data_IF_367197356477
#
_entry.id   IF_367197356477
#
_cell.length_a   1.000
_cell.length_b   1.000
_cell.length_c   1.000
_cell.angle_alpha   90.00
_cell.angle_beta   90.00
_cell.angle_gamma   90.00
#
_symmetry.space_group_name_H-M   'P 1'
#
loop_
_entity.id
_entity.type
_entity.pdbx_description
1 polymer ?
#
# COMPACT_ATOMS: atom_id res chain seq x y z
N UNK A 1 23.64 6.37 14.40
CA UNK A 1 23.50 5.00 13.88
C UNK A 1 21.85 4.57 14.32
N UNK A 2 21.06 4.11 13.55
CA UNK A 2 19.67 4.13 14.07
C UNK A 2 19.49 2.52 15.00
N UNK A 3 19.21 2.93 16.70
CA UNK A 3 18.92 1.81 17.27
C UNK A 3 17.39 1.53 17.51
N UNK A 4 17.53 0.35 16.54
CA UNK A 4 15.97 0.20 16.34
C UNK A 4 15.86 -1.65 16.46
N UNK A 5 17.35 -2.17 16.40
CA UNK A 5 17.31 -3.59 16.44
C UNK A 5 18.13 -3.94 17.72
N UNK A 6 18.04 -4.85 18.44
CA UNK A 6 18.80 -5.40 19.86
C UNK A 6 20.53 -6.13 18.98
N UNK A 7 20.98 -6.31 20.43
CA UNK A 7 22.73 -5.91 20.00
C UNK A 7 22.62 -7.31 18.79
N UNK A 8 22.15 -8.33 19.43
CA UNK A 8 22.73 -9.58 18.14
C UNK A 8 21.97 -9.93 16.98
N UNK A 9 21.40 -8.77 16.58
CA UNK A 9 20.51 -8.81 15.25
C UNK A 9 21.28 -7.54 14.41
N UNK A 10 22.22 -6.63 14.73
CA UNK A 10 22.97 -5.50 14.41
C UNK A 10 23.37 -6.09 12.89
N UNK A 11 24.07 -7.36 12.79
CA UNK A 11 24.88 -7.82 11.40
C UNK A 11 23.43 -7.59 10.58
N UNK A 12 22.20 -7.32 10.66
CA UNK A 12 20.87 -7.69 9.72
C UNK A 12 20.35 -6.42 9.58
N UNK A 13 21.34 -5.32 9.74
CA UNK A 13 21.16 -4.03 9.63
C UNK A 13 21.61 -3.56 8.18
N UNK A 14 22.55 -4.45 7.34
CA UNK A 14 23.34 -4.35 6.19
C UNK A 14 22.50 -4.82 5.11
N UNK A 15 21.50 -6.04 5.38
CA UNK A 15 20.04 -6.19 4.62
C UNK A 15 18.85 -5.18 4.61
N UNK A 16 18.62 -5.10 5.84
CA UNK A 16 16.86 -4.63 6.00
C UNK A 16 17.43 -2.74 5.86
N UNK A 17 18.27 -2.37 6.08
CA UNK A 17 18.28 -0.70 5.92
C UNK A 17 17.81 -0.58 4.24
N UNK A 18 18.65 -0.61 3.29
CA UNK A 18 18.54 -1.10 1.81
C UNK A 18 16.79 -0.60 1.96
N UNK A 19 15.79 -1.97 2.41
CA UNK A 19 14.74 -2.21 1.84
C UNK A 19 13.99 -0.81 2.79
N UNK A 20 14.31 -0.25 3.69
CA UNK A 20 13.82 0.72 4.37
C UNK A 20 13.80 2.19 3.87
N UNK A 21 15.05 2.69 3.42
CA UNK A 21 15.82 3.45 2.92
C UNK A 21 15.40 3.84 1.18
N UNK A 22 14.76 2.89 0.71
CA UNK A 22 13.94 2.73 -1.05
C UNK A 22 12.44 2.42 -0.89
N UNK A 23 12.20 2.24 0.62
CA UNK A 23 10.79 2.60 0.75
C UNK A 23 9.80 4.19 0.15
N UNK A 24 11.08 5.14 0.22
CA UNK A 24 10.14 6.15 0.19
C UNK A 24 10.14 7.30 -1.06
N UNK A 25 10.57 6.50 -2.31
CA UNK A 25 10.58 6.83 -3.63
C UNK A 25 12.18 7.31 -4.21
N UNK A 26 12.49 7.19 -5.13
CA UNK A 26 13.50 7.71 -5.63
C UNK A 26 13.97 9.37 -5.63
N UNK A 27 15.05 9.66 -4.81
CA UNK A 27 15.46 11.48 -5.01
C UNK A 27 15.98 11.72 -5.91
N UNK A 28 16.42 11.08 -7.53
CA UNK A 28 17.03 11.39 -8.16
C UNK A 28 16.06 11.26 -9.50
N UNK A 29 15.11 10.45 -9.94
CA UNK A 29 13.74 11.11 -10.33
C UNK A 29 12.28 11.46 -9.60
N UNK A 30 12.74 11.54 -8.43
CA UNK A 30 11.57 12.52 -8.10
C UNK A 30 10.01 11.82 -8.63
N UNK A 31 10.00 10.91 -7.90
CA UNK A 31 8.97 9.94 -8.21
C UNK A 31 8.63 8.54 -7.17
N UNK A 32 7.16 8.42 -6.80
CA UNK A 32 7.43 7.14 -5.60
C UNK A 32 5.92 5.62 -6.36
N UNK A 33 5.76 4.98 -6.18
CA UNK A 33 4.70 3.92 -6.20
C UNK A 33 4.87 2.73 -6.09
N UNK A 34 4.06 1.75 -6.46
CA UNK A 34 4.20 0.01 -5.49
C UNK A 34 5.03 -0.45 -5.10
N UNK A 35 6.42 -0.26 -5.89
CA UNK A 35 7.68 -0.91 -6.13
C UNK A 35 7.91 -0.40 -4.68
N UNK A 36 8.34 0.83 -4.18
CA UNK A 36 9.05 1.65 -2.52
C UNK A 36 7.87 1.01 -1.70
N UNK A 37 6.84 1.02 -2.27
CA UNK A 37 5.68 0.26 -0.91
C UNK A 37 5.72 -1.09 -0.72
N UNK A 38 6.04 -1.71 -1.55
CA UNK A 38 6.63 -2.99 -1.56
C UNK A 38 7.61 -2.98 -0.90
N UNK A 39 8.86 -2.43 -0.93
CA UNK A 39 9.82 -2.51 0.05
C UNK A 39 9.62 -2.21 1.38
N UNK A 40 8.63 -1.52 1.52
CA UNK A 40 8.10 -1.00 2.57
C UNK A 40 7.24 -2.30 3.75
N UNK A 41 6.81 -3.22 3.19
CA UNK A 41 6.17 -4.55 3.33
C UNK A 41 7.39 -5.22 3.74
N UNK A 42 8.31 -5.42 2.75
CA UNK A 42 9.49 -6.16 2.89
C UNK A 42 9.97 -5.67 4.06
N UNK A 43 10.50 -4.91 4.36
CA UNK A 43 10.63 -4.27 5.41
C UNK A 43 10.12 -4.86 6.84
N UNK A 44 9.16 -4.61 6.59
CA UNK A 44 7.87 -5.15 8.16
C UNK A 44 7.87 -7.05 8.02
N UNK A 45 8.34 -7.59 6.48
CA UNK A 45 8.10 -9.21 6.79
C UNK A 45 9.84 -9.54 7.37
N UNK A 46 11.05 -8.42 7.23
CA UNK A 46 12.27 -8.85 7.66
C UNK A 46 12.20 -8.78 8.94
N UNK A 47 11.13 -7.34 9.67
CA UNK A 47 11.44 -7.89 10.82
C UNK A 47 10.48 -9.04 11.73
N UNK A 48 9.34 -9.12 11.11
CA UNK A 48 8.88 -10.04 11.56
C UNK A 48 9.52 -11.59 11.74
N UNK A 49 10.49 -11.71 10.57
CA UNK A 49 10.96 -12.84 10.07
C UNK A 49 12.15 -13.16 11.18
N UNK A 50 12.74 -11.98 11.62
CA UNK A 50 13.74 -12.30 12.85
C UNK A 50 12.96 -11.98 14.43
N UNK A 51 11.84 -12.38 14.52
CA UNK A 51 11.09 -11.69 15.74
C UNK A 51 11.14 -11.19 16.37
N UNK A 52 11.55 -9.54 15.77
CA UNK A 52 10.98 -8.39 16.58
C UNK A 52 9.74 -8.00 16.76
N UNK A 53 9.18 -8.30 15.25
CA UNK A 53 7.37 -8.05 15.84
C UNK A 53 6.83 -10.09 15.33
N UNK A 54 5.84 -10.08 16.31
CA UNK A 54 5.27 -10.95 16.97
C UNK A 54 3.72 -11.39 16.48
N UNK A 55 3.25 -12.07 15.87
CA UNK A 55 2.18 -12.49 15.50
C UNK A 55 1.22 -11.84 16.45
N UNK A 56 1.39 -11.60 17.43
CA UNK A 56 0.46 -10.74 18.32
C UNK A 56 0.41 -8.89 17.72
N UNK A 57 1.22 -8.41 17.72
CA UNK A 57 1.57 -7.44 16.42
C UNK A 57 0.89 -6.77 15.16
N UNK A 58 0.35 -8.26 14.43
CA UNK A 58 0.22 -7.88 13.29
C UNK A 58 -0.65 -7.24 12.90
N UNK A 59 -1.83 -6.68 13.81
CA UNK A 59 -2.70 -6.43 13.55
C UNK A 59 -2.22 -4.67 14.00
N UNK A 60 -1.56 -4.42 14.56
CA UNK A 60 -0.90 -3.04 15.37
C UNK A 60 0.23 -2.12 14.44
N UNK A 61 0.50 -3.46 13.22
CA UNK A 61 1.81 -3.11 12.37
C UNK A 61 1.07 -2.43 11.10
N UNK A 62 -0.49 -2.87 10.64
CA UNK A 62 -0.91 -2.86 9.83
C UNK A 62 -1.91 -1.70 10.22
N UNK A 63 -2.76 -1.43 11.62
CA UNK A 63 -3.48 -0.36 11.54
C UNK A 63 -3.06 0.69 12.32
N UNK A 64 -1.65 0.64 12.24
CA UNK A 64 -1.50 1.81 13.39
C UNK A 64 0.15 2.34 12.15
N UNK A 65 1.38 0.73 12.31
CA UNK A 65 2.96 1.47 11.58
C UNK A 65 2.39 1.52 10.16
N UNK A 66 1.57 0.98 9.10
CA UNK A 66 1.25 0.92 8.01
C UNK A 66 0.58 2.44 7.50
N UNK A 67 -0.37 2.60 8.44
CA UNK A 67 -1.13 3.68 8.32
C UNK A 67 -0.37 5.43 8.44
N UNK A 68 0.15 4.95 9.46
CA UNK A 68 1.46 6.28 9.64
C UNK A 68 2.64 6.22 8.15
N UNK A 69 3.02 5.27 7.97
CA UNK A 69 3.47 5.24 6.58
C UNK A 69 2.92 5.96 5.46
N UNK A 70 1.34 5.53 5.05
CA UNK A 70 0.62 5.69 4.47
C UNK A 70 0.68 7.79 4.19
N UNK A 71 0.02 7.90 5.56
CA UNK A 71 0.00 9.40 6.34
C UNK A 71 1.61 10.23 5.89
N UNK A 72 2.60 9.69 6.11
CA UNK A 72 3.78 9.83 5.66
C UNK A 72 4.04 10.42 3.94
N UNK A 73 3.77 9.40 3.01
CA UNK A 73 3.95 9.22 1.76
C UNK A 73 2.67 9.93 0.55
N UNK A 74 1.90 10.29 1.89
CA UNK A 74 0.52 11.47 0.99
C UNK A 74 1.40 12.85 1.36
N UNK A 75 1.93 12.64 2.29
CA UNK A 75 2.62 14.46 2.86
C UNK A 75 3.75 14.42 1.84
N UNK A 76 4.59 13.58 0.86
CA UNK A 76 5.59 13.75 0.73
C UNK A 76 5.09 13.64 -0.81
N UNK A 77 4.26 12.88 -1.58
CA UNK A 77 3.68 13.15 -2.61
C UNK A 77 2.83 14.81 -2.96
N UNK A 78 2.28 15.22 -1.99
CA UNK A 78 1.74 16.38 -2.04
C UNK A 78 3.00 17.78 -1.64
N UNK A 79 3.55 17.51 -0.93
CA UNK A 79 4.79 18.51 -0.29
C UNK A 79 5.91 18.87 -1.89
N UNK A 80 6.52 17.83 -2.60
CA UNK A 80 7.57 17.35 -3.30
C UNK A 80 6.82 16.78 -4.65
N UNK A 81 5.66 16.95 -4.72
CA UNK A 81 5.24 16.92 -6.44
C UNK A 81 5.38 15.80 -6.87
N UNK A 82 5.31 14.21 -6.49
CA UNK A 82 6.11 13.15 -6.88
C UNK A 82 5.72 12.98 -7.96
N UNK A 83 6.24 12.25 -8.46
CA UNK A 83 5.70 11.66 -10.25
C UNK A 83 5.29 10.04 -10.25
N UNK A 84 4.46 9.37 -10.04
CA UNK A 84 3.66 8.39 -10.60
C UNK A 84 4.79 7.31 -11.06
N UNK A 85 5.28 6.64 -9.86
CA UNK A 85 6.42 5.49 -10.42
C UNK A 85 5.61 4.10 -11.20
N UNK A 86 6.10 3.95 -12.32
CA UNK A 86 5.25 2.92 -12.73
C UNK A 86 4.00 2.85 -12.78
N UNK A 87 2.95 3.98 -12.64
CA UNK A 87 1.86 3.96 -13.30
C UNK A 87 1.24 3.56 -14.63
N UNK A 88 -0.23 2.83 -14.55
CA UNK A 88 -0.44 2.11 -15.48
C UNK A 88 -1.69 3.43 -16.27
N UNK A 89 -1.79 4.46 -16.18
CA UNK A 89 -2.10 5.36 -15.55
C UNK A 89 -3.95 5.01 -15.28
N UNK A 90 -4.48 5.74 -16.58
CA UNK A 90 -5.96 5.08 -15.99
C UNK A 90 -6.79 4.01 -15.59
N UNK A 91 -5.49 3.07 -16.19
CA UNK A 91 -6.00 1.61 -16.05
C UNK A 91 -5.26 1.07 -14.40
N UNK A 92 -4.52 1.65 -13.97
CA UNK A 92 -3.73 1.63 -12.43
C UNK A 92 -5.44 1.58 -11.53
N UNK A 93 -4.76 0.39 -10.15
CA UNK A 93 -5.91 0.77 -9.59
C UNK A 93 -5.66 2.71 -8.44
N UNK A 94 -4.76 2.79 -8.31
CA UNK A 94 -4.11 4.31 -7.96
C UNK A 94 -2.95 4.33 -8.45
N UNK A 95 -2.16 5.72 -8.66
CA UNK A 95 -0.99 5.92 -9.05
C UNK A 95 -0.13 5.67 -8.53
N UNK A 96 -0.08 5.76 -7.07
CA UNK A 96 1.04 5.33 -5.85
C UNK A 96 0.87 3.95 -5.19
N UNK A 97 -0.19 3.64 -4.54
CA UNK A 97 -0.61 2.75 -3.46
C UNK A 97 -1.21 1.51 -4.11
N UNK A 98 -1.33 0.42 -3.70
CA UNK A 98 -1.75 -0.98 -3.67
C UNK A 98 -2.63 -1.46 -2.22
N UNK A 99 -1.33 -1.85 -1.18
CA UNK A 99 -1.68 -2.20 -0.69
C UNK A 99 -2.71 -1.53 0.71
N UNK A 100 -2.87 0.08 0.53
CA UNK A 100 -3.65 0.09 1.47
C UNK A 100 -5.48 -0.85 1.17
N UNK A 101 -5.61 -0.36 -0.59
CA UNK A 101 -6.90 -1.27 -0.97
C UNK A 101 -6.97 -2.35 -0.61
N UNK A 102 -6.08 -3.10 -0.28
CA UNK A 102 -6.02 -4.83 0.10
C UNK A 102 -6.19 -4.92 1.65
N UNK A 103 -5.42 -3.85 2.58
CA UNK A 103 -5.84 -3.98 3.28
C UNK A 103 -6.79 -3.88 4.22
N UNK A 104 -7.32 -2.33 3.49
CA UNK A 104 -8.51 -1.63 3.69
C UNK A 104 -9.52 -2.36 3.49
N UNK A 105 -9.98 -3.29 2.86
CA UNK A 105 -10.94 -4.68 1.85
C UNK A 105 -11.36 -5.41 2.39
N UNK A 106 -10.09 -5.94 3.26
CA UNK A 106 -9.43 -6.81 4.68
C UNK A 106 -10.72 -6.13 5.93
N UNK A 107 -10.04 -4.76 5.85
CA UNK A 107 -11.01 -4.05 7.16
C UNK A 107 -12.37 -4.17 6.52
N UNK A 108 -13.25 -4.56 5.71
CA UNK A 108 -15.11 -4.01 5.17
C UNK A 108 -15.30 -5.45 5.20
N UNK A 109 -14.54 -6.84 5.35
CA UNK A 109 -15.18 -7.88 4.92
C UNK A 109 -16.70 -8.46 6.47
N UNK A 110 -17.66 -8.86 5.80
CA UNK A 110 -18.68 -8.93 6.34
C UNK A 110 -19.29 -7.59 7.08
N UNK A 111 -18.52 -6.40 6.93
CA UNK A 111 -19.30 -5.30 7.25
C UNK A 111 -20.68 -5.26 6.73
N UNK A 112 -21.67 -4.74 7.90
CA UNK A 112 -23.00 -5.21 7.89
C UNK A 112 -23.73 -4.18 6.68
N UNK A 113 -23.62 -2.47 6.52
CA UNK A 113 -24.10 -1.55 5.74
C UNK A 113 -23.42 -1.47 4.40
N UNK A 114 -21.54 -1.35 4.95
CA UNK A 114 -21.06 -0.73 3.69
C UNK A 114 -20.53 -1.81 2.84
N UNK A 115 -21.01 -1.82 1.60
CA UNK A 115 -20.36 -2.64 0.68
C UNK A 115 -19.48 -1.92 -0.77
N UNK A 116 -19.16 -2.85 -1.28
CA UNK A 116 -18.10 -2.45 -2.42
C UNK A 116 -18.73 -0.75 -3.54
N UNK A 117 -19.82 -0.77 -3.93
CA UNK A 117 -20.48 0.11 -4.22
C UNK A 117 -20.66 1.59 -3.38
N UNK A 118 -20.34 1.56 -1.59
CA UNK A 118 -20.51 2.71 -1.12
C UNK A 118 -19.39 3.47 -1.17
N UNK A 119 -18.55 3.33 -2.07
CA UNK A 119 -17.53 4.28 -2.30
C UNK A 119 -18.12 5.92 -3.22
N UNK A 120 -19.36 5.46 -3.65
CA UNK A 120 -19.72 6.31 -4.53
C UNK A 120 -20.68 7.35 -3.57
N UNK A 121 -20.91 6.55 -1.98
CA UNK A 121 -21.42 7.67 -1.14
C UNK A 121 -20.77 8.68 -0.80
N UNK A 122 -21.26 10.26 -0.87
CA UNK A 122 -20.17 10.66 -0.24
C UNK A 122 -19.90 10.85 1.09
N UNK A 123 -21.32 11.18 2.24
CA UNK A 123 -21.69 10.83 3.00
C UNK A 123 -20.35 9.83 4.40
N UNK A 124 -20.85 8.86 3.33
CA UNK A 124 -19.83 7.48 4.02
C UNK A 124 -18.32 7.72 3.74
N UNK A 125 -18.16 8.09 2.91
CA UNK A 125 -16.46 8.50 2.65
C UNK A 125 -15.99 9.62 3.71
N UNK A 126 -17.20 10.71 3.51
CA UNK A 126 -16.97 11.97 5.23
C UNK A 126 -16.50 11.29 5.95
N UNK A 127 -17.71 10.62 6.89
CA UNK A 127 -17.55 9.58 7.88
C UNK A 127 -16.83 8.93 8.64
N UNK A 128 -16.66 7.71 7.58
CA UNK A 128 -16.03 7.32 8.22
C UNK A 128 -14.24 6.58 7.12
N UNK A 129 -14.31 7.55 6.38
CA UNK A 129 -12.69 7.59 5.71
C UNK A 129 -11.41 7.58 6.67
N UNK A 130 -11.37 8.15 7.70
CA UNK A 130 -10.53 8.16 8.99
C UNK A 130 -10.33 6.76 9.54
N UNK A 131 -11.63 5.82 9.73
CA UNK A 131 -11.34 4.52 10.20
C UNK A 131 -10.83 3.13 8.99
N UNK A 132 -11.91 3.51 8.10
CA UNK A 132 -11.45 2.45 7.08
C UNK A 132 -10.39 3.01 5.59
N UNK A 133 -9.14 2.17 5.63
CA UNK A 133 -7.97 2.69 5.22
C UNK A 133 -8.32 2.26 3.51
N UNK A 134 -9.36 1.98 2.68
CA UNK A 134 -9.79 1.82 1.64
C UNK A 134 -10.49 2.71 1.12
N UNK A 135 -11.49 3.34 1.89
CA UNK A 135 -12.48 4.79 2.14
C UNK A 135 -11.42 5.86 2.17
N UNK A 136 -10.21 6.05 2.53
CA UNK A 136 -9.70 6.85 2.72
C UNK A 136 -8.63 7.14 1.86
N UNK A 137 -8.18 6.03 0.98
CA UNK A 137 -8.18 6.01 -0.47
C UNK A 137 -8.86 6.99 -1.42
N UNK A 138 -10.05 6.41 -1.30
CA UNK A 138 -10.91 6.89 -2.44
C UNK A 138 -11.50 8.42 -1.93
N UNK A 139 -11.17 8.71 -0.82
CA UNK A 139 -11.95 10.10 -0.65
C UNK A 139 -10.69 11.60 -0.97
N UNK A 140 -9.74 10.47 -0.95
CA UNK A 140 -8.16 10.94 -1.19
C UNK A 140 -7.94 11.29 -3.16
N UNK A 141 -8.50 10.30 -3.58
CA UNK A 141 -8.03 10.07 -5.08
C UNK A 141 -9.72 11.37 -5.43
N UNK A 142 -10.69 11.24 -4.98
CA UNK A 142 -11.69 12.37 -5.17
C UNK A 142 -11.71 13.75 -4.81
N UNK A 143 -10.37 13.64 -3.89
CA UNK A 143 -10.40 15.06 -3.82
C UNK A 143 -9.48 15.64 -4.62
N UNK A 144 -8.38 14.90 -5.45
CA UNK A 144 -7.36 15.31 -5.97
C UNK A 144 -7.30 15.21 -7.79
N UNK A 145 -8.63 14.29 -7.98
CA UNK A 145 -8.68 13.84 -9.60
C UNK A 145 -10.19 14.74 -9.73
N UNK A 146 -9.84 15.48 -10.52
CA UNK A 146 -11.66 15.97 -10.88
C UNK A 146 -12.72 15.23 -12.11
N UNK A 147 -13.63 15.51 -11.89
CA UNK A 147 -14.44 15.00 -12.98
C UNK A 147 -15.15 13.45 -12.55
N UNK A 148 -15.86 12.75 -13.42
CA UNK A 148 -16.51 11.24 -13.06
C UNK A 148 -15.81 10.59 -12.41
N UNK A 149 -15.43 9.87 -11.26
CA UNK A 149 -15.09 8.97 -10.60
C UNK A 149 -14.72 7.77 -11.90
N UNK A 150 -15.43 7.90 -12.50
CA UNK A 150 -15.57 5.99 -14.37
C UNK A 150 -14.62 6.62 -14.75
N UNK A 151 -13.98 7.82 -14.75
CA UNK A 151 -13.47 8.58 -16.24
C UNK A 151 -12.01 8.55 -15.73
N UNK A 152 -11.77 9.03 -14.48
CA UNK A 152 -10.69 9.42 -13.96
C UNK A 152 -9.74 7.60 -13.02
N UNK A 153 -10.79 6.76 -12.81
CA UNK A 153 -10.30 5.92 -12.03
C UNK A 153 -11.29 4.59 -12.06
N UNK A 154 -11.61 4.34 -13.44
CA UNK A 154 -12.22 3.37 -13.95
C UNK A 154 -12.38 1.61 -13.57
N UNK A 155 -10.96 1.58 -13.00
CA UNK A 155 -10.75 -0.03 -12.48
C UNK A 155 -11.06 0.49 -10.78
N UNK A 156 -10.91 1.28 -10.42
CA UNK A 156 -11.96 1.36 -8.87
C UNK A 156 -13.46 1.63 -8.88
N UNK A 157 -13.59 2.33 -10.00
CA UNK A 157 -15.25 1.89 -10.70
C UNK A 157 -16.16 0.50 -10.39
N UNK A 158 -15.33 -0.12 -11.55
CA UNK A 158 -16.04 -1.45 -11.78
C UNK A 158 -15.61 -2.24 -10.13
N UNK A 159 -14.62 -2.31 -10.01
CA UNK A 159 -14.12 -2.76 -8.38
C UNK A 159 -15.35 -2.87 -7.55
N UNK A 160 -16.49 -1.47 -7.56
CA UNK A 160 -17.28 -1.02 -6.74
C UNK A 160 -18.70 -1.79 -7.51
N UNK A 161 -18.48 -2.46 -8.64
CA UNK A 161 -19.29 -3.53 -8.72
C UNK A 161 -19.38 -5.16 -7.98
N UNK A 162 -18.27 -5.26 -7.67
CA UNK A 162 -18.18 -6.46 -6.91
C UNK A 162 -19.27 -6.48 -5.99
N UNK A 163 -19.95 -7.78 -5.57
CA UNK A 163 -20.51 -8.19 -4.78
C UNK A 163 -20.77 -7.55 -3.50
N UNK A 164 -19.27 -8.06 -2.80
CA UNK A 164 -18.55 -8.53 -1.98
C UNK A 164 -17.36 -8.22 -1.21
N UNK A 165 -16.89 -7.57 -0.03
CA UNK A 165 -15.44 -6.94 0.11
C UNK A 165 -14.42 -8.18 0.02
N UNK A 166 -15.00 -9.38 0.61
CA UNK A 166 -14.48 -10.61 0.25
C UNK A 166 -13.84 -10.78 -0.96
N UNK A 167 -14.93 -11.12 -1.90
CA UNK A 167 -14.72 -11.12 -3.61
C UNK A 167 -13.51 -10.00 -3.69
N UNK A 168 -13.75 -8.39 -3.41
CA UNK A 168 -12.64 -7.15 -3.58
C UNK A 168 -11.59 -7.98 -3.25
N UNK A 169 -10.93 -8.44 -2.03
CA UNK A 169 -10.23 -8.96 -1.33
C UNK A 169 -9.35 -9.59 -1.99
N UNK A 170 -9.93 -10.58 -1.89
CA UNK A 170 -9.01 -12.00 -3.28
C UNK A 170 -8.61 -11.40 -4.44
N UNK A 171 -9.78 -10.64 -5.16
CA UNK A 171 -9.34 -10.12 -6.50
C UNK A 171 -7.75 -9.18 -6.39
N UNK A 172 -8.25 -8.36 -5.33
CA UNK A 172 -6.77 -7.40 -5.20
C UNK A 172 -6.05 -7.92 -5.03
N UNK A 173 -5.60 -9.05 -4.19
CA UNK A 173 -4.10 -10.17 -3.79
C UNK A 173 -4.34 -10.63 -5.41
N UNK A 174 -4.61 -11.31 -5.81
CA UNK A 174 -4.68 -11.58 -7.11
C UNK A 174 -3.78 -10.64 -8.69
N UNK A 175 -4.34 -9.65 -8.02
CA UNK A 175 -3.91 -8.49 -8.91
C UNK A 175 -2.94 -8.13 -8.56
N UNK A 176 -2.49 -7.68 -7.36
CA UNK A 176 -1.44 -7.35 -6.73
C UNK A 176 -0.04 -8.46 -7.10
N UNK A 177 -0.07 -9.37 -6.68
CA UNK A 177 0.39 -10.94 -7.28
C UNK A 177 0.72 -10.32 -9.08
N UNK A 178 -0.20 -10.05 -9.90
CA UNK A 178 -0.04 -10.20 -11.36
C UNK A 178 0.40 -8.65 -11.86
N UNK A 179 -0.14 -7.71 -11.34
CA UNK A 179 0.62 -6.52 -11.47
C UNK A 179 1.62 -5.62 -10.60
N UNK A 180 2.48 -6.24 -9.32
CA UNK A 180 3.09 -6.03 -9.18
C UNK A 180 4.17 -6.54 -8.81
N UNK A 181 4.24 -7.76 -8.02
CA UNK A 181 4.84 -8.97 -8.18
C UNK A 181 5.83 -9.92 -9.00
N UNK A 182 4.92 -9.72 -9.76
CA UNK A 182 5.23 -10.54 -11.59
C UNK A 182 5.81 -9.71 -12.37
N UNK A 183 5.44 -8.21 -11.73
CA UNK A 183 5.81 -7.03 -13.16
C UNK A 183 7.48 -6.64 -13.13
N UNK A 184 8.49 -7.49 -13.82
CA UNK A 184 9.42 -7.00 -14.42
C UNK A 184 9.69 -5.56 -14.38
N UNK A 185 9.24 -4.49 -14.52
CA UNK A 185 9.42 -2.68 -14.42
C UNK A 185 9.74 -2.69 -13.06
N UNK A 186 8.47 -3.36 -11.88
CA UNK A 186 8.45 -2.55 -10.64
C UNK A 186 9.72 -3.75 -9.66
N UNK A 187 9.68 -4.79 -10.23
CA UNK A 187 10.60 -6.00 -9.10
C UNK A 187 11.50 -6.38 -9.62
N UNK A 188 12.72 -5.56 -10.85
CA UNK A 188 14.03 -5.91 -11.33
C UNK A 188 14.90 -5.02 -10.17
N UNK A 189 14.23 -3.87 -9.36
CA UNK A 189 14.33 -2.92 -8.24
C UNK A 189 15.09 -3.37 -6.89
N UNK A 190 13.87 -4.86 -7.01
CA UNK A 190 13.43 -5.30 -5.05
C UNK A 190 14.92 -6.25 -5.08
N UNK A 191 15.46 -6.04 -3.51
CA UNK A 191 16.73 -6.45 -3.63
C UNK A 191 16.12 -7.57 -2.60
N UNK A 192 17.28 -8.89 -2.76
CA UNK A 192 17.72 -10.08 -2.14
C UNK A 192 18.32 -10.44 -1.39
N UNK A 193 18.56 -11.31 -0.08
CA UNK A 193 19.60 -11.21 1.09
C UNK A 193 18.96 -12.85 1.54
N UNK A 194 19.68 -12.26 3.23
CA UNK A 194 19.26 -13.53 3.81
C UNK A 194 18.02 -14.05 4.60
N UNK A 195 17.33 -12.89 4.51
CA UNK A 195 15.94 -13.15 5.48
C UNK A 195 15.01 -12.94 3.63
N UNK A 196 15.16 -12.19 2.68
CA UNK A 196 14.18 -12.66 1.58
C UNK A 196 15.35 -13.18 0.56
N UNK A 197 15.23 -14.65 0.15
CA UNK A 197 15.77 -15.14 -0.16
C UNK A 197 15.43 -15.05 -1.84
N UNK A 198 16.01 -15.18 -2.76
CA UNK A 198 15.81 -15.46 -4.54
C UNK A 198 15.39 -16.84 -4.63
N UNK A 199 15.98 -17.71 -3.93
CA UNK A 199 15.63 -19.20 -4.07
C UNK A 199 14.42 -19.58 -3.22
#
# INVERSE_FOLDING_TARGET
MLQFLPDNLKSSTVEIVPYFTDSFGNSSRIDYGTGHETNFAAWLYCLARMGIIEEVDYQAVVSRVFVKYIELMRKLQSVYNLEPAGSHGVWGLDDYHFLPFIFGSSQLIDHKYMKPKSIHNEDILENFSNEYMYLSCILLIKKVKKGLFAEHSPLLDDISGVPNWKKVNSGLLKMYRAEVLEKVPIMQHFLFGSLIQWE
#
